data_IF_645702857161
#
_entry.id   IF_645702857161
#
_cell.length_a   1.000
_cell.length_b   1.000
_cell.length_c   1.000
_cell.angle_alpha   90.00
_cell.angle_beta   90.00
_cell.angle_gamma   90.00
#
_symmetry.space_group_name_H-M   'P 1'
#
loop_
_entity.id
_entity.type
_entity.pdbx_description
1 polymer ?
#
# COMPACT_ATOMS: atom_id res chain seq x y z
N UNK A 1 42.22 22.11 20.33
CA UNK A 1 42.60 20.79 20.63
C UNK A 1 41.73 20.83 21.86
N UNK A 2 41.50 19.69 22.25
CA UNK A 2 39.96 18.81 22.79
C UNK A 2 38.97 18.72 22.36
N UNK A 3 38.57 17.22 22.05
CA UNK A 3 37.84 16.23 21.25
C UNK A 3 37.00 15.71 22.26
N UNK A 4 35.75 16.38 22.64
CA UNK A 4 34.89 15.87 23.68
C UNK A 4 33.49 14.80 22.69
N UNK A 5 34.51 13.69 23.20
CA UNK A 5 33.04 12.71 22.87
C UNK A 5 31.96 12.62 23.36
N UNK A 6 30.93 12.60 22.99
CA UNK A 6 29.57 12.49 23.51
C UNK A 6 29.05 10.86 23.57
N UNK A 7 29.52 10.45 24.55
CA UNK A 7 28.01 9.34 24.91
C UNK A 7 27.12 8.62 23.95
N UNK A 8 27.39 7.39 23.69
CA UNK A 8 26.37 6.07 23.72
C UNK A 8 25.38 6.03 24.65
N UNK A 9 24.07 6.19 24.07
CA UNK A 9 22.89 6.04 24.93
C UNK A 9 22.04 4.97 24.46
N UNK A 10 22.53 3.61 25.90
CA UNK A 10 22.06 2.15 25.88
C UNK A 10 20.41 2.04 25.21
N UNK A 11 19.69 1.34 24.19
CA UNK A 11 18.78 1.06 24.64
C UNK A 11 18.44 -0.20 24.88
N UNK A 12 17.71 -0.32 26.04
CA UNK A 12 17.80 -2.02 26.83
C UNK A 12 16.53 -2.77 25.82
N UNK A 13 17.27 -4.15 24.97
CA UNK A 13 16.30 -4.67 24.43
C UNK A 13 15.81 -5.75 25.68
N UNK A 14 15.05 -5.78 25.99
CA UNK A 14 14.08 -6.90 26.69
C UNK A 14 13.72 -7.95 25.84
N UNK A 15 14.78 -9.20 25.73
CA UNK A 15 14.49 -10.22 25.13
C UNK A 15 14.04 -11.40 26.04
N UNK A 16 12.50 -11.47 26.32
CA UNK A 16 12.04 -12.51 26.77
C UNK A 16 12.29 -13.82 26.47
N UNK A 17 13.15 -14.77 26.82
CA UNK A 17 13.19 -16.26 26.22
C UNK A 17 11.99 -16.86 27.25
N UNK A 18 11.11 -17.25 26.44
CA UNK A 18 10.16 -18.48 27.07
C UNK A 18 10.62 -19.69 26.43
N UNK A 19 11.36 -20.61 26.72
CA UNK A 19 10.94 -22.28 26.31
C UNK A 19 10.47 -22.75 26.92
N UNK A 20 9.70 -23.40 25.47
CA UNK A 20 8.58 -24.35 25.99
C UNK A 20 9.16 -25.52 24.81
N UNK A 21 9.50 -26.43 25.89
CA UNK A 21 10.00 -27.92 25.46
C UNK A 21 8.08 -28.78 24.95
N UNK A 22 8.01 -29.33 24.18
CA UNK A 22 7.35 -30.18 24.09
C UNK A 22 6.86 -30.51 22.74
N UNK A 23 7.15 -32.03 22.72
CA UNK A 23 6.37 -33.49 21.94
C UNK A 23 7.07 -32.86 20.53
N UNK A 24 7.93 -33.76 20.20
CA UNK A 24 7.91 -33.96 18.95
C UNK A 24 7.37 -35.31 17.94
N UNK A 25 5.98 -34.72 17.60
CA UNK A 25 5.30 -35.59 16.89
C UNK A 25 5.75 -35.74 15.26
N UNK A 26 6.47 -36.37 14.86
CA UNK A 26 6.75 -36.78 12.90
C UNK A 26 5.47 -36.91 12.63
N UNK A 27 4.92 -35.42 12.08
CA UNK A 27 3.93 -36.09 10.67
C UNK A 27 3.92 -34.82 9.33
N UNK A 28 4.43 -35.70 8.71
CA UNK A 28 4.78 -34.79 7.07
C UNK A 28 3.62 -34.55 6.77
N UNK A 29 2.90 -33.68 6.63
CA UNK A 29 1.74 -33.08 5.97
C UNK A 29 1.90 -32.33 5.12
N UNK A 30 2.72 -32.55 3.97
CA UNK A 30 2.63 -31.91 3.17
C UNK A 30 1.63 -32.25 2.24
N UNK A 31 0.75 -31.81 2.50
CA UNK A 31 -0.46 -31.52 1.44
C UNK A 31 -0.39 -31.32 0.23
N UNK A 32 0.22 -32.05 -0.60
CA UNK A 32 -0.07 -31.71 -2.27
C UNK A 32 -1.78 -30.97 -2.31
N UNK A 33 -1.28 -29.61 -2.71
CA UNK A 33 -2.74 -29.30 -3.40
C UNK A 33 -4.02 -30.25 -4.01
N UNK A 34 -4.66 -30.47 -4.18
CA UNK A 34 -5.29 -31.61 -4.91
C UNK A 34 -5.57 -31.06 -6.40
N UNK A 35 -5.63 -31.23 -7.65
CA UNK A 35 -5.53 -30.67 -8.98
C UNK A 35 -7.19 -30.27 -8.78
N UNK A 36 -7.64 -30.23 -8.34
CA UNK A 36 -8.89 -29.40 -7.76
C UNK A 36 -8.67 -28.04 -7.15
N UNK A 37 -8.03 -28.08 -6.06
CA UNK A 37 -7.61 -27.08 -5.66
C UNK A 37 -6.69 -26.14 -5.86
N UNK A 38 -6.06 -26.85 -6.72
CA UNK A 38 -5.29 -25.81 -7.77
C UNK A 38 -5.62 -25.05 -8.96
N UNK A 39 -6.30 -25.70 -9.64
CA UNK A 39 -7.64 -25.61 -10.09
C UNK A 39 -8.81 -23.93 -9.95
N UNK A 40 -9.03 -24.31 -8.71
CA UNK A 40 -9.87 -23.35 -7.71
C UNK A 40 -9.11 -22.23 -7.36
N UNK A 41 -7.30 -22.29 -7.32
CA UNK A 41 -6.67 -20.93 -6.81
C UNK A 41 -6.49 -20.44 -8.44
N UNK A 42 -5.85 -21.00 -9.07
CA UNK A 42 -5.98 -20.69 -10.84
C UNK A 42 -7.31 -19.98 -11.14
N UNK A 43 -8.62 -20.32 -11.41
CA UNK A 43 -9.96 -19.88 -11.60
C UNK A 43 -9.68 -18.45 -10.58
N UNK A 44 -9.65 -18.52 -9.18
CA UNK A 44 -9.44 -17.24 -8.51
C UNK A 44 -8.40 -16.12 -8.91
N UNK A 45 -7.32 -16.14 -9.25
CA UNK A 45 -6.50 -15.77 -9.73
C UNK A 45 -7.26 -14.96 -11.05
N UNK A 46 -7.78 -15.71 -12.03
CA UNK A 46 -8.41 -15.32 -13.16
C UNK A 46 -9.77 -14.76 -13.43
N UNK A 47 -10.45 -14.57 -12.11
CA UNK A 47 -11.27 -13.58 -12.06
C UNK A 47 -10.97 -12.00 -11.06
N UNK A 48 -9.90 -11.69 -11.46
CA UNK A 48 -9.36 -10.73 -10.91
C UNK A 48 -8.74 -10.21 -12.19
N UNK A 49 -8.49 -10.19 -13.46
CA UNK A 49 -8.28 -9.72 -14.60
C UNK A 49 -8.85 -8.60 -15.14
N UNK A 50 -8.14 -7.21 -15.13
CA UNK A 50 -8.86 -6.04 -15.65
C UNK A 50 -9.40 -6.30 -17.20
N UNK A 51 -10.49 -5.26 -16.58
CA UNK A 51 -10.99 -5.18 -18.18
C UNK A 51 -10.20 -4.26 -19.25
N UNK A 52 -10.46 -4.43 -20.42
CA UNK A 52 -9.98 -3.75 -21.28
C UNK A 52 -10.07 -1.87 -21.29
N UNK A 53 -11.51 -1.70 -20.57
CA UNK A 53 -11.50 -0.03 -20.13
C UNK A 53 -11.06 0.29 -18.84
N UNK A 54 -10.62 -0.76 -18.41
CA UNK A 54 -9.60 -0.26 -16.24
C UNK A 54 -8.32 0.03 -17.08
N UNK A 55 -7.67 -1.12 -17.98
CA UNK A 55 -6.49 -0.81 -18.57
C UNK A 55 -6.23 0.24 -19.47
N UNK A 56 -7.31 0.68 -20.21
CA UNK A 56 -6.91 2.00 -21.10
C UNK A 56 -7.09 3.53 -19.93
N UNK A 57 -7.58 3.15 -18.85
CA UNK A 57 -7.72 4.47 -18.31
C UNK A 57 -6.77 4.35 -17.54
N UNK A 58 -6.17 3.02 -16.92
CA UNK A 58 -4.93 2.81 -16.34
C UNK A 58 -3.41 3.36 -17.33
N UNK A 59 -3.34 3.16 -18.40
CA UNK A 59 -2.30 3.34 -19.45
C UNK A 59 -2.18 5.36 -19.39
N UNK A 60 -3.51 6.00 -18.92
CA UNK A 60 -3.79 7.54 -18.98
C UNK A 60 -2.89 7.90 -17.99
N UNK A 61 -2.50 6.61 -16.66
CA UNK A 61 -2.18 7.20 -15.29
C UNK A 61 -0.79 6.89 -15.04
N UNK A 62 -0.04 6.35 -16.29
CA UNK A 62 1.05 5.87 -16.29
C UNK A 62 1.99 6.63 -16.36
N UNK A 63 2.51 7.98 -16.69
CA UNK A 63 3.36 8.74 -16.67
C UNK A 63 3.29 9.32 -14.95
N UNK A 64 2.55 9.46 -14.25
CA UNK A 64 1.88 10.01 -12.95
C UNK A 64 2.57 8.91 -12.34
N UNK A 65 2.41 7.60 -12.30
CA UNK A 65 2.56 6.25 -11.34
C UNK A 65 3.68 6.00 -11.99
N UNK A 66 4.90 5.95 -12.79
CA UNK A 66 6.26 6.01 -12.79
C UNK A 66 6.79 7.16 -12.33
N UNK A 67 6.78 8.12 -12.17
CA UNK A 67 6.85 9.33 -11.84
C UNK A 67 7.07 9.05 -10.33
N UNK A 68 6.40 8.90 -9.78
CA UNK A 68 5.97 9.09 -8.21
C UNK A 68 6.51 7.72 -7.42
N UNK A 69 6.11 6.55 -8.30
CA UNK A 69 7.12 5.30 -8.32
C UNK A 69 8.65 5.46 -8.25
N UNK A 70 9.45 6.31 -8.21
CA UNK A 70 10.51 6.19 -8.63
C UNK A 70 11.73 7.12 -7.41
N UNK A 71 10.22 8.17 -6.94
CA UNK A 71 10.74 8.78 -5.56
C UNK A 71 10.78 7.97 -4.35
N UNK A 72 11.51 8.22 -3.46
CA UNK A 72 11.85 7.88 -2.51
C UNK A 72 10.75 9.01 -1.42
N UNK A 73 10.64 8.12 -0.09
CA UNK A 73 9.86 8.69 0.76
C UNK A 73 10.13 8.40 1.98
N UNK A 74 9.71 9.65 3.11
CA UNK A 74 10.55 9.36 3.98
C UNK A 74 12.60 8.96 4.82
N UNK A 75 12.42 8.85 5.88
CA UNK A 75 13.82 8.89 6.13
C UNK A 75 14.82 7.61 5.99
N UNK A 76 13.66 6.57 5.35
CA UNK A 76 14.22 5.92 5.20
C UNK A 76 14.63 5.56 3.63
N UNK A 77 14.69 6.09 2.97
CA UNK A 77 14.29 6.03 1.46
C UNK A 77 13.16 5.22 1.30
N UNK A 78 11.75 4.89 1.75
CA UNK A 78 11.08 3.88 1.27
C UNK A 78 10.79 3.94 -0.09
N UNK A 79 10.20 2.95 -0.52
CA UNK A 79 9.65 3.33 -2.11
C UNK A 79 8.21 2.09 -2.08
N UNK A 80 7.66 2.09 -2.90
CA UNK A 80 6.77 1.69 -3.31
C UNK A 80 6.72 1.10 -4.58
N UNK A 81 6.52 -0.25 -5.56
CA UNK A 81 6.53 -0.92 -6.33
C UNK A 81 4.75 0.09 -7.48
N UNK A 82 5.62 0.25 -9.04
CA UNK A 82 4.55 0.71 -9.61
C UNK A 82 3.62 -0.62 -9.68
N UNK A 83 3.45 -1.73 -9.55
CA UNK A 83 2.80 -2.57 -9.54
C UNK A 83 1.86 -2.64 -8.72
N UNK A 84 2.07 -2.28 -7.30
CA UNK A 84 1.21 -2.03 -6.47
C UNK A 84 0.48 -0.94 -6.22
N UNK A 85 0.70 -0.09 -6.86
CA UNK A 85 -0.07 1.60 -7.29
C UNK A 85 -0.96 1.17 -8.03
N UNK A 86 -0.87 0.31 -9.29
CA UNK A 86 -1.64 0.21 -10.13
C UNK A 86 -2.92 -0.65 -9.90
N UNK A 87 -2.32 -1.93 -9.26
CA UNK A 87 -3.74 -2.67 -8.50
C UNK A 87 -4.56 -1.96 -7.33
N UNK A 88 -3.91 -1.14 -6.34
CA UNK A 88 -4.18 -0.30 -5.80
C UNK A 88 -5.14 0.52 -6.47
N UNK A 89 -4.71 1.45 -7.36
CA UNK A 89 -6.25 2.21 -7.97
C UNK A 89 -7.27 1.49 -8.99
N UNK A 90 -6.92 0.06 -9.34
CA UNK A 90 -8.20 -0.80 -9.95
C UNK A 90 -9.24 -1.46 -8.91
N UNK A 91 -8.43 -1.82 -7.34
CA UNK A 91 -8.87 -1.93 -6.44
C UNK A 91 -9.96 -1.25 -5.99
N UNK A 92 -9.80 -0.41 -5.92
CA UNK A 92 -10.55 1.11 -5.03
C UNK A 92 -11.33 1.59 -6.07
N UNK A 93 -10.91 1.98 -6.94
CA UNK A 93 -12.08 2.85 -8.29
C UNK A 93 -11.85 2.35 -9.36
N UNK A 94 -11.48 1.11 -9.87
CA UNK A 94 -11.56 0.79 -11.12
C UNK A 94 -10.72 1.77 -12.34
N UNK A 95 -10.11 2.47 -11.86
CA UNK A 95 -9.05 3.85 -12.15
C UNK A 95 -9.98 5.12 -12.29
N UNK A 96 -11.07 5.35 -12.12
CA UNK A 96 -11.99 6.41 -11.90
C UNK A 96 -11.48 7.65 -11.21
N UNK A 97 -10.86 8.66 -11.91
CA UNK A 97 -10.45 9.76 -11.41
C UNK A 97 -11.55 10.86 -10.18
N UNK A 98 -12.70 10.03 -10.49
CA UNK A 98 -13.95 11.39 -10.16
C UNK A 98 -14.26 10.28 -9.24
N UNK A 99 -14.02 9.09 -9.14
CA UNK A 99 -14.66 8.46 -7.61
C UNK A 99 -14.93 8.87 -6.46
N UNK A 100 -16.25 8.42 -5.75
CA UNK A 100 -16.65 9.09 -4.29
C UNK A 100 -16.74 8.11 -3.40
N UNK A 101 -17.17 7.65 -2.59
CA UNK A 101 -17.65 6.67 -1.69
C UNK A 101 -18.44 7.01 -0.63
N UNK A 102 -19.53 6.42 -0.10
CA UNK A 102 -20.58 7.27 0.78
C UNK A 102 -19.80 7.62 1.89
N UNK A 103 -18.61 7.17 2.17
CA UNK A 103 -18.01 7.21 3.69
C UNK A 103 -16.69 8.77 3.11
N UNK A 104 -17.13 9.60 2.02
CA UNK A 104 -16.87 10.30 1.02
C UNK A 104 -14.83 10.32 0.62
N UNK A 105 -14.25 8.95 1.14
CA UNK A 105 -13.76 9.23 0.33
C UNK A 105 -13.74 9.22 -1.49
N UNK A 106 -12.26 9.79 -2.02
CA UNK A 106 -12.16 10.11 -3.55
C UNK A 106 -11.17 9.74 -4.03
N UNK A 107 -11.33 9.96 -5.31
CA UNK A 107 -10.39 9.50 -6.63
C UNK A 107 -10.31 8.56 -6.50
N UNK A 108 -8.83 7.99 -7.53
CA UNK A 108 -8.16 7.24 -8.02
C UNK A 108 -8.17 5.94 -7.22
N UNK A 109 -7.26 6.03 -5.73
CA UNK A 109 -7.14 5.64 -4.72
C UNK A 109 -8.04 5.52 -3.55
N UNK A 110 -9.33 6.41 -3.36
CA UNK A 110 -10.02 6.19 -2.83
C UNK A 110 -9.75 6.72 -1.52
N UNK A 111 -9.00 8.31 -1.36
CA UNK A 111 -8.28 8.32 0.13
C UNK A 111 -9.15 9.64 0.86
N UNK A 112 -9.30 9.23 1.70
CA UNK A 112 -10.15 10.38 3.48
C UNK A 112 -9.39 11.58 3.26
N UNK A 113 -10.58 12.74 3.09
CA UNK A 113 -9.68 14.23 3.18
C UNK A 113 -8.78 14.73 4.36
N UNK A 114 -9.39 13.70 5.67
CA UNK A 114 -8.72 13.90 6.51
C UNK A 114 -7.26 13.51 6.99
N UNK A 115 -7.36 12.31 6.08
CA UNK A 115 -5.66 11.41 5.39
C UNK A 115 -5.14 12.22 4.66
N UNK A 116 -5.53 12.63 3.90
CA UNK A 116 -4.62 13.56 2.91
C UNK A 116 -4.30 14.70 3.48
N UNK A 117 -4.63 15.26 4.31
CA UNK A 117 -4.41 16.93 5.56
C UNK A 117 -3.18 16.32 6.12
N UNK A 118 -2.94 15.28 6.70
CA UNK A 118 -2.50 15.13 6.86
C UNK A 118 -0.59 14.44 6.31
N UNK A 119 -1.13 14.03 5.11
CA UNK A 119 -0.18 13.63 4.20
C UNK A 119 0.42 14.55 3.19
N UNK A 120 -0.08 15.58 3.14
CA UNK A 120 0.08 17.17 2.36
C UNK A 120 0.97 17.55 3.60
N UNK A 121 0.99 17.85 4.81
CA UNK A 121 2.40 18.28 5.55
C UNK A 121 3.38 17.63 5.75
N UNK A 122 3.28 16.55 5.64
CA UNK A 122 4.27 15.42 5.39
C UNK A 122 5.32 15.83 4.13
N UNK A 123 4.55 15.97 2.66
CA UNK A 123 4.92 15.56 1.44
C UNK A 123 5.52 17.42 1.45
N UNK A 124 4.98 18.47 1.56
CA UNK A 124 5.27 20.03 2.22
C UNK A 124 6.47 20.22 2.62
N UNK A 125 7.01 19.11 3.50
CA UNK A 125 8.40 18.55 4.26
C UNK A 125 9.41 18.29 3.68
N UNK A 126 9.19 17.18 2.53
CA UNK A 126 9.88 16.68 1.58
C UNK A 126 10.72 17.92 0.94
N UNK A 127 11.86 17.74 0.23
CA UNK A 127 12.82 18.47 -0.70
C UNK A 127 12.59 18.18 -1.94
N UNK A 128 11.39 17.78 -2.17
CA UNK A 128 10.87 17.67 -3.80
C UNK A 128 10.11 18.58 -4.25
N UNK A 129 10.77 19.45 -5.37
CA UNK A 129 9.49 20.03 -6.32
C UNK A 129 8.55 18.78 -7.41
N UNK A 130 8.03 18.44 -7.30
CA UNK A 130 7.23 17.29 -7.70
C UNK A 130 6.79 18.19 -9.31
N UNK A 131 6.99 17.35 -10.20
CA UNK A 131 7.23 17.30 -11.51
C UNK A 131 5.65 18.06 -12.33
N UNK A 132 4.45 17.20 -11.19
CA UNK A 132 3.04 17.64 -11.68
C UNK A 132 2.23 17.89 -10.75
N UNK A 133 2.64 18.57 -9.87
CA UNK A 133 2.00 19.12 -8.60
C UNK A 133 1.86 20.43 -8.52
N UNK A 134 1.57 21.47 -8.37
CA UNK A 134 1.54 22.66 -8.35
C UNK A 134 1.71 23.13 -6.71
N UNK A 135 2.36 23.31 -6.20
CA UNK A 135 3.10 23.99 -4.91
C UNK A 135 1.79 24.38 -4.02
N UNK A 136 0.99 25.27 -4.89
CA UNK A 136 0.36 25.98 -4.08
C UNK A 136 -0.98 25.09 -3.16
N UNK A 137 -1.29 23.81 -4.10
CA UNK A 137 -1.83 22.83 -3.36
C UNK A 137 -1.70 22.38 -1.75
N UNK A 138 -0.46 22.50 -1.30
CA UNK A 138 0.32 22.35 -0.42
C UNK A 138 -0.40 23.65 0.94
N UNK A 139 -0.75 24.45 0.43
CA UNK A 139 -1.00 25.23 1.36
C UNK A 139 -2.66 25.70 1.57
N UNK A 140 -3.33 25.49 0.22
CA UNK A 140 -4.82 25.58 -0.17
C UNK A 140 -5.56 24.43 -0.21
N UNK A 141 -5.06 23.10 -0.07
CA UNK A 141 -5.97 22.03 0.28
C UNK A 141 -6.75 21.88 0.15
N UNK A 142 -7.82 21.20 -0.41
CA UNK A 142 -9.51 21.47 -0.53
C UNK A 142 -9.34 19.76 -0.82
N UNK A 143 -10.61 18.83 -0.93
CA UNK A 143 -11.40 17.35 -0.91
C UNK A 143 -11.49 17.77 -2.06
N UNK A 144 -11.53 18.66 -3.15
CA UNK A 144 -11.75 18.52 -4.68
C UNK A 144 -10.40 18.07 -5.82
N UNK A 145 -9.67 18.76 -4.59
CA UNK A 145 -8.11 18.04 -5.52
C UNK A 145 -7.64 17.00 -5.34
N UNK A 146 -8.26 16.28 -4.22
CA UNK A 146 -8.14 14.83 -4.38
C UNK A 146 -9.17 13.89 -5.48
N UNK A 147 -9.44 14.76 -6.71
CA UNK A 147 -9.74 14.33 -7.95
C UNK A 147 -8.68 14.46 -9.15
N UNK A 148 -7.69 14.80 -8.69
CA UNK A 148 -6.11 14.82 -9.36
C UNK A 148 -5.45 13.80 -9.71
N UNK A 149 -5.47 13.46 -10.47
CA UNK A 149 -4.59 12.07 -10.74
C UNK A 149 -3.14 12.49 -10.43
N UNK A 150 -2.59 13.32 -10.12
CA UNK A 150 -1.18 13.51 -9.85
C UNK A 150 -1.10 13.23 -8.71
N UNK A 151 -1.94 14.33 -8.21
CA UNK A 151 -1.98 14.75 -6.11
C UNK A 151 -2.35 13.31 -5.72
N UNK A 152 -3.36 12.71 -6.27
CA UNK A 152 -3.77 11.28 -6.00
C UNK A 152 -3.24 10.41 -5.76
N UNK A 153 -2.28 10.18 -6.59
CA UNK A 153 -1.16 9.05 -6.99
C UNK A 153 -0.15 9.57 -5.77
N UNK A 154 0.05 10.87 -6.15
CA UNK A 154 1.67 10.74 -4.95
C UNK A 154 0.78 10.83 -3.56
N UNK A 155 -0.10 11.01 -2.72
CA UNK A 155 -0.63 11.11 -1.62
C UNK A 155 -0.63 9.14 -1.66
N UNK A 156 -0.94 8.63 -2.48
CA UNK A 156 -1.06 6.95 -2.39
C UNK A 156 0.04 6.72 -2.26
N UNK A 157 1.47 6.64 -3.09
CA UNK A 157 2.75 6.51 -2.86
C UNK A 157 3.76 6.70 -1.35
N UNK A 158 2.82 7.70 -1.14
CA UNK A 158 3.60 8.38 0.22
C UNK A 158 3.00 7.16 1.11
N UNK A 159 1.89 7.56 1.30
CA UNK A 159 0.81 6.62 2.22
C UNK A 159 1.82 4.80 2.15
N UNK A 160 1.86 4.29 0.73
CA UNK A 160 1.48 3.05 1.03
C UNK A 160 3.66 2.64 1.33
N UNK A 161 4.26 3.76 0.79
CA UNK A 161 5.80 3.69 1.15
C UNK A 161 5.90 3.54 2.61
N UNK A 162 4.98 4.54 3.41
CA UNK A 162 5.10 4.38 4.46
C UNK A 162 4.81 3.00 5.37
N UNK A 163 3.78 2.61 4.89
CA UNK A 163 3.42 1.46 5.47
C UNK A 163 3.76 0.23 5.06
N UNK A 164 4.88 -0.18 4.17
CA UNK A 164 5.71 -1.04 3.48
C UNK A 164 6.72 -0.72 4.87
N UNK A 165 7.56 0.46 4.84
CA UNK A 165 8.18 0.24 5.95
C UNK A 165 7.91 0.10 7.50
N UNK A 166 6.35 0.41 7.53
CA UNK A 166 6.03 -0.14 9.16
C UNK A 166 5.97 -1.67 9.55
N UNK A 167 5.26 -2.13 8.29
CA UNK A 167 5.25 -3.61 8.11
C UNK A 167 5.76 -4.85 7.53
N UNK A 168 7.33 -4.09 7.79
CA UNK A 168 7.98 -4.95 6.53
C UNK A 168 8.23 -5.77 5.12
N UNK A 169 7.01 -4.79 4.55
CA UNK A 169 7.02 -4.99 3.01
C UNK A 169 5.74 -6.20 3.23
N UNK A 170 5.34 -6.25 4.03
CA UNK A 170 4.07 -7.41 3.78
C UNK A 170 2.89 -6.93 3.30
N UNK A 171 2.45 -6.99 1.94
CA UNK A 171 1.30 -6.94 0.97
C UNK A 171 0.03 -6.69 2.02
N UNK A 172 -0.42 -8.32 2.60
CA UNK A 172 -1.06 -8.25 3.89
C UNK A 172 -0.89 -7.15 4.52
N UNK A 173 -0.43 -6.67 5.14
CA UNK A 173 -0.47 -6.00 6.15
C UNK A 173 -0.48 -4.51 5.98
N UNK A 174 -0.18 -4.08 4.55
CA UNK A 174 0.06 -2.14 4.21
C UNK A 174 -1.69 -2.26 3.88
N UNK A 175 -2.01 -3.50 2.99
CA UNK A 175 -3.59 -3.52 2.42
C UNK A 175 -3.92 -2.95 3.67
N UNK A 176 -4.20 -3.96 4.40
CA UNK A 176 -4.98 -3.92 5.82
C UNK A 176 -4.81 -2.77 6.70
N UNK A 177 -3.91 -1.83 6.59
CA UNK A 177 -3.24 -0.65 6.82
C UNK A 177 -4.67 0.40 6.30
N UNK A 178 -4.05 0.10 4.99
CA UNK A 178 -5.01 1.21 3.92
C UNK A 178 -6.63 1.20 4.12
N UNK A 179 -6.68 -0.06 4.58
CA UNK A 179 -8.48 -0.44 4.10
C UNK A 179 -9.03 0.05 5.57
N UNK A 180 -8.52 -0.74 6.52
CA UNK A 180 -8.88 -0.70 8.10
C UNK A 180 -8.51 0.12 9.30
N UNK A 181 -7.10 1.21 8.25
CA UNK A 181 -6.03 2.27 9.25
C UNK A 181 -5.47 1.18 10.23
N UNK A 182 -3.83 2.12 10.22
CA UNK A 182 -2.84 1.44 11.22
C UNK A 182 -3.33 0.89 12.64
N UNK A 183 -4.47 1.70 12.99
CA UNK A 183 -4.96 1.38 14.26
C UNK A 183 -5.48 0.27 14.36
N UNK A 184 -5.96 -0.10 13.38
CA UNK A 184 -7.19 -1.56 13.22
C UNK A 184 -5.83 -2.82 13.31
N UNK A 185 -4.88 -2.70 12.59
CA UNK A 185 -3.74 -3.49 12.75
C UNK A 185 -2.94 -3.77 13.56
N UNK A 186 -2.63 -2.60 14.59
CA UNK A 186 -1.96 -2.53 16.22
C UNK A 186 -2.77 -3.19 16.82
N UNK A 187 -4.63 -2.96 16.82
CA UNK A 187 -5.08 -3.85 17.56
C UNK A 187 -5.51 -4.98 17.73
N UNK A 188 -4.36 -5.65 16.68
CA UNK A 188 -4.51 -7.02 16.50
C UNK A 188 -3.45 -7.52 16.40
N UNK A 189 -2.71 -7.09 17.34
CA UNK A 189 -1.39 -7.35 17.48
C UNK A 189 -0.18 -7.60 16.09
N UNK A 190 -0.33 -6.67 15.16
CA UNK A 190 0.36 -6.73 13.74
C UNK A 190 -0.35 -7.68 12.99
N UNK A 191 -1.22 -8.32 12.85
CA UNK A 191 -2.20 -9.57 11.90
C UNK A 191 -3.13 -8.79 11.19
N UNK A 192 -3.44 -9.37 10.31
CA UNK A 192 -4.76 -9.04 9.28
C UNK A 192 -5.78 -8.83 9.99
N UNK A 193 -6.89 -7.70 10.10
CA UNK A 193 -7.99 -7.88 10.85
C UNK A 193 -9.09 -8.34 10.42
N UNK A 194 -9.60 -9.93 10.96
CA UNK A 194 -10.75 -10.07 10.59
C UNK A 194 -12.06 -9.77 9.74
N UNK A 195 -11.86 -8.75 9.38
CA UNK A 195 -12.73 -7.74 8.46
C UNK A 195 -12.79 -8.11 7.07
N UNK A 196 -14.22 -8.80 7.09
CA UNK A 196 -14.39 -9.40 4.86
C UNK A 196 -13.95 -8.22 4.46
N UNK A 197 -14.29 -7.05 4.54
CA UNK A 197 -13.91 -5.97 3.61
C UNK A 197 -12.46 -6.01 3.23
N UNK A 198 -11.58 -6.10 4.76
CA UNK A 198 -10.23 -5.97 4.63
C UNK A 198 -9.60 -6.92 3.66
N UNK A 199 -10.19 -8.25 4.19
CA UNK A 199 -9.56 -9.78 3.46
C UNK A 199 -10.11 -9.46 1.65
N UNK A 200 -11.26 -9.15 1.50
CA UNK A 200 -11.74 -9.22 -0.06
C UNK A 200 -10.36 -8.29 -0.50
N UNK A 201 -10.69 -7.03 0.00
CA UNK A 201 -9.49 -6.37 -0.85
C UNK A 201 -8.31 -6.99 -0.94
N UNK A 202 -7.65 -7.51 -0.44
CA UNK A 202 -5.86 -8.05 0.25
C UNK A 202 -6.09 -8.85 -1.08
N UNK A 203 -7.10 -10.08 -0.99
CA UNK A 203 -7.31 -10.77 -2.23
C UNK A 203 -7.31 -9.87 -3.92
N UNK A 204 -8.03 -8.83 -3.66
CA UNK A 204 -8.31 -8.23 -5.17
C UNK A 204 -6.68 -7.65 -5.79
N UNK A 205 -6.38 -7.07 -4.95
CA UNK A 205 -5.32 -6.33 -5.13
C UNK A 205 -4.47 -7.39 -5.33
N UNK A 206 -3.94 -8.68 -4.57
CA UNK A 206 -2.90 -9.54 -5.03
C UNK A 206 -3.14 -10.11 -6.32
N UNK A 207 -4.48 -10.12 -6.57
CA UNK A 207 -5.01 -11.31 -8.32
C UNK A 207 -4.67 -9.93 -9.43
N UNK A 208 -4.85 -8.41 -8.95
CA UNK A 208 -4.44 -7.74 -10.29
C UNK A 208 -2.48 -7.54 -10.02
N UNK A 209 -2.09 -7.25 -8.69
CA UNK A 209 -0.73 -6.96 -8.96
C UNK A 209 0.12 -8.78 -9.87
N UNK A 210 -0.37 -10.04 -9.46
CA UNK A 210 -0.15 -11.12 -10.28
C UNK A 210 -0.03 -10.72 -11.48
N UNK A 211 -1.53 -10.14 -12.11
CA UNK A 211 -1.89 -10.06 -13.26
C UNK A 211 -0.68 -9.27 -14.06
N UNK A 212 -1.00 -7.84 -13.31
CA UNK A 212 0.32 -6.73 -14.09
C UNK A 212 1.92 -7.13 -13.86
N UNK A 213 2.55 -8.26 -13.28
CA UNK A 213 3.68 -8.45 -13.07
C UNK A 213 4.42 -9.61 -14.02
N UNK A 214 3.03 -10.14 -14.71
CA UNK A 214 2.99 -11.24 -15.94
C UNK A 214 3.40 -10.76 -16.87
N UNK A 215 3.88 -8.99 -16.91
CA UNK A 215 3.87 -8.57 -18.48
C UNK A 215 2.83 -7.97 -19.18
N UNK A 216 1.51 -8.05 -18.85
CA UNK A 216 0.60 -8.03 -19.72
C UNK A 216 0.05 -6.61 -19.79
N UNK A 217 1.07 -5.33 -19.26
CA UNK A 217 0.74 -4.22 -19.30
C UNK A 217 2.04 -3.65 -20.29
N UNK A 218 1.65 -3.88 -21.88
CA UNK A 218 2.52 -3.00 -23.14
C UNK A 218 1.33 -2.34 -23.70
#
# INVERSE_FOLDING_TARGET
>A
MKIRAISLGLALTMAALVRFEAGFETGSVWGLLTPAEAHASSESAWAQRPSGDQLRRLAHLEPYIRYFTSLAYGPEDARVSADYIRALILTESSAHAHARSGKGARGLTQIIPGTARIVMKKLAALSYDFLYIDEDVFKSFKPEDLYDPALNILIACYLSATYHGWYDGSTELVVSAWNAGPGAVARYDNEVPPYPETRGMITRLKGFMAYLGEGNVN
#
